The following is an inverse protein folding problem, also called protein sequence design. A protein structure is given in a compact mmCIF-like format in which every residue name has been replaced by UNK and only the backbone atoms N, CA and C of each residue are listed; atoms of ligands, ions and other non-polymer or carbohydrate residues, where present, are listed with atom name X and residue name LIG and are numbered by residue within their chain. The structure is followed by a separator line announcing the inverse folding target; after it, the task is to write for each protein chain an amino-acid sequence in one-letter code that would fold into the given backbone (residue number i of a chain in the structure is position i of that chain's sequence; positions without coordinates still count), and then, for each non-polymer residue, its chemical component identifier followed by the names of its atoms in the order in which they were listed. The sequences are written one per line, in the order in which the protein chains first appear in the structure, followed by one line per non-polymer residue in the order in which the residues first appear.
data_IF_529421233733
#
_entry.id   IF_529421233733
#
_cell.length_a   1.000
_cell.length_b   1.000
_cell.length_c   1.000
_cell.angle_alpha   90.00
_cell.angle_beta   90.00
_cell.angle_gamma   90.00
#
_symmetry.space_group_name_H-M   'P 1'
#
loop_
_entity.id
_entity.type
_entity.pdbx_description
1 polymer ?
#
# COMPACT_ATOMS: atom_id res chain seq x y z
N UNK A 1 -0.23 -29.99 7.68
CA UNK A 1 0.17 -28.60 8.57
C UNK A 1 -0.74 -27.32 8.34
N UNK A 2 -1.31 -27.01 9.24
CA UNK A 2 -2.33 -25.70 9.87
C UNK A 2 -1.35 -24.06 9.77
N UNK A 3 -2.07 -23.33 9.46
CA UNK A 3 -1.74 -21.79 9.30
C UNK A 3 -2.95 -20.93 9.89
N UNK A 4 -2.51 -20.66 11.19
CA UNK A 4 -4.03 -19.29 11.75
C UNK A 4 -4.13 -18.38 10.41
N UNK A 5 -5.08 -17.36 10.41
CA UNK A 5 -5.43 -16.44 9.67
C UNK A 5 -6.09 -15.52 10.89
N UNK A 6 -6.61 -14.26 10.06
CA UNK A 6 -6.42 -13.30 10.65
C UNK A 6 -7.70 -12.97 11.33
N UNK A 7 -8.74 -14.20 10.85
CA UNK A 7 -9.77 -14.91 11.49
C UNK A 7 -9.60 -15.60 12.52
N UNK A 8 -9.88 -15.73 14.13
CA UNK A 8 -9.71 -16.94 14.90
C UNK A 8 -10.45 -17.85 15.26
N UNK A 9 -11.61 -18.38 14.01
CA UNK A 9 -12.68 -18.96 13.43
C UNK A 9 -12.33 -18.94 12.35
N UNK A 10 -11.09 -19.06 11.39
CA UNK A 10 -10.61 -19.66 10.28
C UNK A 10 -9.40 -20.07 10.47
N UNK A 11 -9.03 -21.42 10.04
CA UNK A 11 -7.46 -21.70 9.57
C UNK A 11 -7.30 -22.36 8.07
N UNK A 12 -6.00 -22.11 7.97
CA UNK A 12 -5.47 -22.28 6.25
C UNK A 12 -4.83 -24.11 6.38
N UNK A 13 -4.97 -24.97 5.81
CA UNK A 13 -4.62 -26.27 5.44
C UNK A 13 -3.38 -25.85 4.22
N UNK A 14 -1.92 -25.69 5.02
CA UNK A 14 -0.94 -25.33 4.10
C UNK A 14 -0.80 -26.52 2.91
N UNK A 15 -1.14 -27.91 3.22
CA UNK A 15 -0.79 -28.56 2.03
C UNK A 15 -1.69 -28.45 0.96
N UNK A 16 -3.16 -28.27 1.27
CA UNK A 16 -4.43 -28.09 0.43
C UNK A 16 -4.62 -26.91 0.20
N UNK A 17 -4.13 -25.77 0.83
CA UNK A 17 -4.61 -24.48 0.51
C UNK A 17 -5.76 -24.00 0.67
N UNK A 18 -6.65 -25.30 1.55
CA UNK A 18 -7.85 -24.68 1.57
C UNK A 18 -8.51 -24.31 3.15
N UNK A 19 -9.01 -23.18 3.23
CA UNK A 19 -9.58 -22.09 3.93
C UNK A 19 -11.24 -22.99 4.91
N UNK A 20 -10.31 -23.56 6.38
CA UNK A 20 -11.57 -24.50 7.30
C UNK A 20 -11.96 -23.43 8.13
N UNK A 21 -13.44 -23.45 7.76
CA UNK A 21 -13.86 -22.62 9.45
C UNK A 21 -14.31 -23.56 10.26
N UNK A 22 -14.34 -22.83 11.62
CA UNK A 22 -14.45 -23.46 12.98
C UNK A 22 -15.73 -24.20 12.48
N UNK A 23 -16.28 -25.60 13.16
CA UNK A 23 -16.92 -26.16 12.79
C UNK A 23 -17.64 -27.28 11.74
N UNK A 24 -16.31 -26.88 10.89
CA UNK A 24 -16.39 -27.72 9.50
C UNK A 24 -15.74 -29.22 9.47
N UNK A 25 -16.26 -30.23 8.71
CA UNK A 25 -15.79 -31.49 9.35
C UNK A 25 -14.11 -31.63 8.72
N UNK A 26 -13.92 -30.34 8.30
CA UNK A 26 -11.86 -30.73 7.90
C UNK A 26 -11.31 -29.95 9.31
N UNK A 27 -12.20 -29.16 10.70
CA UNK A 27 -11.38 -28.83 11.16
C UNK A 27 -10.49 -30.01 11.96
N UNK A 28 -9.07 -29.54 12.16
CA UNK A 28 -8.60 -30.41 12.85
C UNK A 28 -8.72 -30.26 13.83
N UNK A 29 -9.26 -30.87 14.75
CA UNK A 29 -9.47 -31.39 16.13
C UNK A 29 -8.29 -31.78 17.09
N UNK A 30 -8.38 -33.28 16.37
CA UNK A 30 -7.27 -34.06 16.81
C UNK A 30 -5.49 -33.40 16.63
N UNK A 31 -5.35 -32.79 15.75
CA UNK A 31 -4.56 -31.96 15.79
C UNK A 31 -3.78 -31.04 16.58
N UNK A 32 -5.07 -30.08 16.60
CA UNK A 32 -4.70 -29.27 17.69
C UNK A 32 -4.51 -29.48 18.89
N UNK A 33 -4.55 -30.59 19.18
CA UNK A 33 -4.50 -31.60 20.61
C UNK A 33 -2.98 -31.65 21.06
N UNK A 34 -2.27 -31.73 20.16
CA UNK A 34 -0.90 -32.02 20.41
C UNK A 34 -0.01 -31.12 19.81
N UNK A 35 -0.86 -30.11 18.40
CA UNK A 35 0.37 -29.23 18.04
C UNK A 35 -0.26 -27.46 18.13
N UNK A 36 0.68 -26.92 17.48
CA UNK A 36 0.45 -25.40 17.42
C UNK A 36 0.22 -25.07 15.96
N UNK A 37 -0.89 -24.36 14.89
CA UNK A 37 -0.37 -24.04 14.06
C UNK A 37 0.40 -22.82 14.33
N UNK A 38 0.52 -23.24 12.57
CA UNK A 38 2.14 -21.92 12.45
C UNK A 38 1.78 -20.69 12.73
N UNK A 39 2.13 -19.14 13.16
CA UNK A 39 1.60 -17.82 13.26
C UNK A 39 0.95 -17.90 12.43
N UNK A 40 -0.29 -16.36 12.20
CA UNK A 40 -1.01 -15.88 10.97
C UNK A 40 0.28 -15.43 10.34
N UNK A 41 0.30 -16.05 8.95
CA UNK A 41 0.99 -14.93 7.85
C UNK A 41 0.61 -13.33 8.39
N UNK A 42 1.91 -12.77 8.48
CA UNK A 42 1.57 -11.45 8.47
C UNK A 42 0.93 -10.42 7.50
N UNK A 43 0.05 -9.80 7.17
CA UNK A 43 -0.01 -8.99 6.25
C UNK A 43 1.37 -8.53 5.52
N UNK A 44 1.26 -9.35 4.45
CA UNK A 44 2.86 -9.93 3.70
C UNK A 44 2.59 -10.69 3.57
N UNK A 45 3.47 -11.47 2.32
CA UNK A 45 3.34 -12.98 1.43
C UNK A 45 3.39 -13.64 1.35
N UNK A 46 1.53 -14.16 1.47
CA UNK A 46 1.47 -15.58 1.37
C UNK A 46 1.30 -16.38 0.21
N UNK A 47 1.58 -15.04 -0.65
CA UNK A 47 2.25 -15.86 -1.85
C UNK A 47 3.16 -16.16 -2.44
N UNK A 48 3.12 -16.64 -3.39
CA UNK A 48 4.15 -17.05 -4.20
C UNK A 48 5.39 -16.13 -4.88
N UNK A 49 6.25 -15.83 -4.71
CA UNK A 49 7.25 -14.60 -5.28
C UNK A 49 6.91 -14.70 -6.63
N UNK A 50 6.88 -13.81 -7.53
CA UNK A 50 7.41 -13.14 -9.39
C UNK A 50 5.46 -13.92 -9.20
N UNK A 51 4.44 -14.27 -8.50
CA UNK A 51 3.20 -14.54 -9.21
C UNK A 51 2.07 -13.12 -9.39
N UNK A 52 1.07 -13.03 -10.23
CA UNK A 52 0.12 -11.99 -10.56
C UNK A 52 -0.56 -11.34 -9.06
N UNK A 53 -0.23 -12.48 -8.10
CA UNK A 53 -1.01 -11.91 -6.84
C UNK A 53 0.04 -11.41 -6.01
N UNK A 54 1.14 -11.56 -6.05
CA UNK A 54 2.21 -10.73 -5.77
C UNK A 54 2.31 -9.29 -5.86
N UNK A 55 2.53 -9.61 -7.38
CA UNK A 55 2.58 -7.99 -8.37
C UNK A 55 1.67 -7.31 -7.65
N UNK A 56 0.31 -7.84 -7.95
CA UNK A 56 -1.06 -6.76 -7.68
C UNK A 56 -0.80 -6.67 -6.29
N UNK A 57 -0.10 -6.93 -5.17
CA UNK A 57 -0.21 -6.72 -4.08
C UNK A 57 1.12 -5.25 -3.99
N UNK A 58 2.07 -5.93 -4.62
CA UNK A 58 2.90 -4.43 -4.74
C UNK A 58 2.26 -3.22 -5.38
N UNK A 59 1.35 -3.65 -6.50
CA UNK A 59 0.97 -2.23 -7.05
C UNK A 59 -0.07 -1.86 -5.99
N UNK A 60 -0.80 -2.31 -5.12
CA UNK A 60 -1.87 -1.78 -4.10
C UNK A 60 -0.87 -1.15 -3.07
N UNK A 61 -0.10 -1.12 -2.92
CA UNK A 61 0.70 -0.63 -1.55
C UNK A 61 1.94 0.53 -2.32
N UNK A 62 1.71 0.60 -3.76
CA UNK A 62 2.45 1.57 -4.44
C UNK A 62 1.64 2.24 -4.42
N UNK A 63 0.31 2.50 -4.60
CA UNK A 63 -0.98 3.74 -5.37
C UNK A 63 -1.36 3.84 -3.81
N UNK A 64 -1.49 2.76 -2.17
CA UNK A 64 -1.41 2.93 -1.09
C UNK A 64 -0.52 4.73 -0.50
N UNK A 65 1.26 3.89 -0.70
CA UNK A 65 1.84 5.15 -0.46
C UNK A 65 1.99 6.37 -1.35
N UNK A 66 1.91 6.30 -2.63
CA UNK A 66 1.35 7.50 -3.28
C UNK A 66 0.36 8.32 -2.91
N UNK A 67 -0.93 7.42 -2.49
CA UNK A 67 -2.01 8.55 -1.87
C UNK A 67 -1.55 8.92 -0.62
N UNK A 68 -0.95 8.29 0.45
CA UNK A 68 -0.44 9.10 1.51
C UNK A 68 0.08 10.30 1.36
N UNK A 69 1.34 10.43 0.34
CA UNK A 69 1.43 12.02 -0.03
C UNK A 69 0.86 12.34 -0.66
N UNK A 70 0.02 12.55 -0.80
CA UNK A 70 -1.21 13.55 -1.71
C UNK A 70 -2.08 13.64 -0.51
N UNK A 71 -1.84 13.01 0.52
CA UNK A 71 -2.70 13.38 1.32
C UNK A 71 -2.65 14.51 3.04
N UNK A 72 -0.73 14.07 2.96
CA UNK A 72 0.47 14.48 3.59
C UNK A 72 0.15 16.44 3.35
N UNK A 73 -0.06 16.80 1.90
CA UNK A 73 -0.04 17.60 0.51
C UNK A 73 -1.26 18.62 1.04
N UNK A 74 -2.13 17.90 1.66
CA UNK A 74 -3.87 18.20 1.96
C UNK A 74 -4.29 17.96 0.81
N UNK A 75 -4.57 17.37 -0.21
CA UNK A 75 -5.66 16.17 -0.98
C UNK A 75 -5.70 15.42 -0.36
N UNK A 76 -7.43 15.38 -0.66
CA UNK A 76 -8.23 13.83 -0.71
C UNK A 76 -7.07 12.91 -1.30
N UNK A 77 -7.08 12.61 -2.57
CA UNK A 77 -6.78 11.08 -3.36
C UNK A 77 -5.46 12.33 -3.91
N UNK A 78 -4.82 11.08 -5.09
CA UNK A 78 -4.17 11.02 -6.01
C UNK A 78 -4.65 11.87 -7.52
N UNK A 79 -6.22 11.64 -7.37
CA UNK A 79 -6.92 12.53 -8.59
C UNK A 79 -7.04 13.94 -8.12
N UNK A 80 -7.58 14.04 -6.83
CA UNK A 80 -7.40 15.75 -6.41
C UNK A 80 -6.37 16.64 -6.91
N UNK A 81 -5.44 15.80 -6.31
CA UNK A 81 -4.17 16.96 -6.43
C UNK A 81 -3.32 16.67 -7.68
N UNK A 82 -3.74 15.67 -8.73
CA UNK A 82 -3.57 16.07 -10.24
C UNK A 82 -4.71 16.55 -11.26
N UNK A 83 -5.81 17.01 -10.86
CA UNK A 83 -6.51 17.61 -11.16
C UNK A 83 -6.45 18.99 -11.51
N UNK A 84 -5.42 19.47 -10.72
CA UNK A 84 -4.73 20.80 -10.76
C UNK A 84 -3.73 20.88 -12.01
N UNK A 85 -3.70 20.30 -12.90
CA UNK A 85 -2.46 20.15 -13.54
C UNK A 85 -2.24 21.36 -14.65
N UNK A 86 -3.72 21.74 -15.02
CA UNK A 86 -3.71 22.87 -15.94
C UNK A 86 -4.47 24.55 -14.84
N UNK A 87 -4.29 24.30 -13.48
CA UNK A 87 -4.55 24.88 -12.62
C UNK A 87 -4.18 26.47 -12.95
N UNK A 88 -5.11 27.72 -12.96
CA UNK A 88 -3.98 29.28 -13.30
C UNK A 88 -3.17 29.52 -11.79
N UNK A 89 -3.90 29.11 -10.56
CA UNK A 89 -2.97 28.70 -9.84
C UNK A 89 -1.74 28.45 -9.92
N UNK A 90 -0.70 28.86 -9.81
CA UNK A 90 1.02 28.12 -10.05
C UNK A 90 0.79 27.45 -9.36
N UNK A 91 1.21 27.56 -7.45
CA UNK A 91 1.09 26.38 -6.75
C UNK A 91 1.03 24.68 -6.50
N UNK A 92 -0.98 25.07 -7.27
CA UNK A 92 -1.71 23.65 -7.55
C UNK A 92 -0.93 22.88 -8.82
N UNK A 93 -0.60 24.09 -9.77
CA UNK A 93 -0.49 23.60 -11.13
C UNK A 93 1.10 22.71 -10.98
N UNK A 94 1.98 23.11 -10.11
CA UNK A 94 2.83 22.69 -9.65
C UNK A 94 2.86 21.25 -9.00
N UNK A 95 2.13 21.70 -8.26
CA UNK A 95 1.93 20.25 -7.23
C UNK A 95 1.69 19.40 -8.17
N UNK A 96 0.28 20.04 -8.51
CA UNK A 96 0.00 18.31 -9.63
C UNK A 96 0.84 17.63 -10.87
N UNK A 97 1.49 18.76 -11.34
CA UNK A 97 2.50 18.23 -12.91
C UNK A 97 3.89 17.31 -11.94
N UNK A 98 4.34 17.52 -10.14
CA UNK A 98 5.00 16.95 -9.79
C UNK A 98 4.39 15.27 -9.37
N UNK A 99 3.32 15.67 -8.56
CA UNK A 99 2.15 14.36 -9.05
C UNK A 99 2.16 13.36 -9.62
N UNK A 100 1.63 13.84 -10.76
CA UNK A 100 1.72 12.97 -12.18
C UNK A 100 2.97 12.58 -12.33
N UNK A 101 4.37 13.31 -12.55
CA UNK A 101 5.19 13.16 -13.30
C UNK A 101 5.60 11.77 -12.17
N UNK A 102 5.46 11.90 -10.49
CA UNK A 102 5.96 10.82 -9.83
C UNK A 102 5.50 9.62 -9.64
N UNK A 103 3.94 9.67 -9.93
CA UNK A 103 3.41 8.12 -10.49
C UNK A 103 3.74 7.87 -11.58
N UNK A 104 3.79 8.63 -12.92
CA UNK A 104 3.86 8.16 -14.22
C UNK A 104 5.34 7.44 -14.40
N UNK A 105 6.33 7.72 -13.26
CA UNK A 105 7.88 7.31 -13.05
C UNK A 105 7.61 5.71 -12.29
N UNK A 106 6.51 5.97 -11.01
CA UNK A 106 6.56 4.82 -10.33
C UNK A 106 5.87 3.90 -11.15
N UNK A 107 4.58 4.13 -11.82
CA UNK A 107 4.19 3.59 -12.67
C UNK A 107 5.22 2.33 -13.67
N UNK A 108 5.97 3.48 -14.23
CA UNK A 108 6.80 2.85 -15.00
C UNK A 108 7.78 1.91 -14.37
N UNK A 109 8.37 2.07 -13.40
CA UNK A 109 9.69 1.26 -12.78
C UNK A 109 8.71 -0.15 -12.01
N UNK A 110 7.14 0.14 -11.49
CA UNK A 110 6.59 -1.21 -11.26
C UNK A 110 6.08 -2.14 -12.73
N UNK A 111 6.21 -2.04 -13.92
CA UNK A 111 6.05 -2.65 -14.99
C UNK A 111 6.92 -3.21 -15.11
N UNK A 112 8.77 -2.46 -14.77
CA UNK A 112 9.72 -3.08 -15.17
C UNK A 112 10.01 -4.79 -13.89
N UNK A 113 9.64 -4.24 -12.68
CA UNK A 113 9.46 -4.92 -12.03
C UNK A 113 8.90 -6.55 -12.22
N UNK A 114 8.03 -6.51 -13.17
CA UNK A 114 7.42 -7.39 -13.55
C UNK A 114 8.40 -8.25 -14.73
N UNK A 115 8.57 -7.65 -15.85
CA UNK A 115 9.43 -7.73 -16.66
C UNK A 115 10.68 -8.15 -16.32
N UNK A 116 11.33 -7.36 -15.14
CA UNK A 116 12.96 -8.23 -14.83
C UNK A 116 12.72 -8.27 -13.76
N UNK A 117 12.21 -8.92 -12.63
CA UNK A 117 12.10 -8.94 -11.03
C UNK A 117 13.64 -8.90 -10.90
N UNK A 118 14.34 -8.44 -9.76
CA UNK A 118 15.50 -8.20 -9.35
C UNK A 118 15.40 -9.58 -8.36
N UNK A 119 16.21 -10.49 -8.25
CA UNK A 119 17.00 -11.37 -7.05
C UNK A 119 16.38 -10.90 -5.44
N UNK A 120 15.69 -11.98 -4.73
CA UNK A 120 15.72 -11.91 -3.59
C UNK A 120 14.91 -10.54 -2.60
N UNK A 121 14.03 -9.93 -3.78
CA UNK A 121 13.02 -8.96 -3.29
C UNK A 121 11.75 -9.59 -2.96
N UNK A 122 11.38 -9.45 -1.56
CA UNK A 122 10.33 -10.50 -0.18
C UNK A 122 9.47 -9.34 0.27
N UNK A 123 9.61 -8.14 0.27
CA UNK A 123 8.76 -7.37 1.06
C UNK A 123 8.32 -5.90 0.23
N UNK A 124 7.64 -5.49 0.50
CA UNK A 124 7.12 -4.31 0.02
C UNK A 124 8.01 -2.92 0.56
N UNK A 125 8.80 -2.99 1.80
CA UNK A 125 9.74 -2.30 1.79
C UNK A 125 11.05 -2.04 0.81
N UNK A 126 11.42 -3.29 0.39
CA UNK A 126 12.85 -3.70 -0.23
C UNK A 126 11.95 -3.04 -1.94
N UNK A 127 11.22 -3.49 -2.40
CA UNK A 127 10.19 -2.65 -3.42
C UNK A 127 10.50 -1.21 -3.11
N UNK A 128 9.33 -0.57 -2.10
CA UNK A 128 9.35 0.66 -2.50
C UNK A 128 10.51 1.81 -2.29
N UNK A 129 11.99 1.30 -1.95
CA UNK A 129 13.50 1.52 -1.91
C UNK A 129 13.53 1.55 -3.50
N UNK A 130 13.44 1.08 -4.39
CA UNK A 130 13.86 0.79 -5.37
C UNK A 130 12.97 1.58 -6.53
N UNK A 131 11.57 2.05 -5.90
CA UNK A 131 11.10 2.86 -7.03
C UNK A 131 11.59 4.41 -6.37
N UNK A 132 11.04 5.03 -7.59
CA UNK A 132 11.41 6.65 -7.83
C UNK A 132 10.56 7.34 -6.52
N UNK A 133 11.73 7.65 -6.05
CA UNK A 133 11.00 8.50 -4.62
C UNK A 133 10.35 10.32 -4.69
N UNK A 134 9.41 10.36 -4.10
CA UNK A 134 8.82 11.50 -3.79
C UNK A 134 9.83 12.72 -4.26
N UNK A 135 10.47 12.51 -3.32
CA UNK A 135 11.68 14.23 -3.31
C UNK A 135 12.67 14.32 -4.38
N UNK A 136 12.47 13.15 -5.50
CA UNK A 136 13.04 13.58 -6.53
C UNK A 136 12.64 14.56 -7.48
N UNK A 137 11.07 14.59 -7.46
CA UNK A 137 10.34 15.42 -8.18
C UNK A 137 10.39 16.83 -7.61
N UNK A 138 10.08 17.87 -8.67
CA UNK A 138 10.04 19.26 -8.66
C UNK A 138 8.85 19.45 -7.81
N UNK A 139 8.44 19.14 -7.20
CA UNK A 139 7.10 19.07 -5.62
C UNK A 139 7.79 20.82 -5.30
N UNK A 140 6.76 22.08 -5.23
CA UNK A 140 6.78 22.71 -4.21
C UNK A 140 6.92 22.79 -3.09
N UNK A 141 7.35 23.64 -2.24
CA UNK A 141 7.26 23.95 -0.31
C UNK A 141 5.56 23.48 -0.23
N UNK A 142 5.59 22.84 1.21
CA UNK A 142 4.40 21.96 1.25
C UNK A 142 4.00 23.41 2.18
N UNK A 143 2.24 23.56 1.92
CA UNK A 143 1.84 24.35 2.23
C UNK A 143 1.66 24.50 3.54
N UNK A 144 1.84 24.97 4.68
CA UNK A 144 1.38 25.33 5.72
C UNK A 144 -0.06 26.34 6.13
N UNK A 145 -0.94 25.26 6.23
CA UNK A 145 -2.19 26.60 6.85
C UNK A 145 -2.31 26.48 8.09
N UNK A 146 -1.82 27.97 8.93
CA UNK A 146 -2.21 27.87 10.49
C UNK A 146 -2.94 27.81 11.07
N UNK A 147 -3.86 26.80 11.09
CA UNK A 147 -5.25 26.63 11.51
C UNK A 147 -4.87 26.63 13.38
N UNK A 148 -4.10 26.26 13.71
CA UNK A 148 -3.63 26.29 14.54
C UNK A 148 -3.40 27.85 15.34
N UNK A 149 -4.80 28.93 15.17
CA UNK A 149 -4.96 30.12 15.91
C UNK A 149 -5.75 31.07 15.49
N UNK A 150 -7.15 30.66 14.96
CA UNK A 150 -7.92 30.91 14.56
C UNK A 150 -8.71 31.14 15.72
N UNK A 151 -8.83 31.75 16.70
CA UNK A 151 -9.93 32.09 17.84
C UNK A 151 -10.96 32.99 17.02
N UNK A 152 -12.08 32.69 17.75
CA UNK A 152 -13.25 33.53 17.24
C UNK A 152 -13.27 34.79 17.61
N UNK A 153 -13.51 35.91 16.69
CA UNK A 153 -13.29 37.61 16.91
C UNK A 153 -14.44 37.55 17.20
N UNK A 154 -14.77 38.22 18.67
CA UNK A 154 -15.95 38.20 19.02
C UNK A 154 -16.50 39.45 17.93
N UNK A 155 -17.72 39.09 18.18
CA UNK A 155 -18.67 39.77 16.73
C UNK A 155 -19.25 41.21 17.50
N UNK A 156 -18.65 42.43 17.60
CA UNK A 156 -19.78 43.30 18.17
C UNK A 156 -20.71 44.36 17.12
#
# INVERSE_FOLDING_TARGET
MYQLTEDPDVIRCVETGAFIPRGHYLWPTEWLESNTPLPVSPPGPGFELHTPQHYRYIRDEAFAWMRAEAVERGYDSIESCASYYNSGVERYRLEARAMVAWRDAVNQALEQLVLAPPDGIETWEQVRALLPQPETFAWPEKAELPLDGLAPQPVT
#
